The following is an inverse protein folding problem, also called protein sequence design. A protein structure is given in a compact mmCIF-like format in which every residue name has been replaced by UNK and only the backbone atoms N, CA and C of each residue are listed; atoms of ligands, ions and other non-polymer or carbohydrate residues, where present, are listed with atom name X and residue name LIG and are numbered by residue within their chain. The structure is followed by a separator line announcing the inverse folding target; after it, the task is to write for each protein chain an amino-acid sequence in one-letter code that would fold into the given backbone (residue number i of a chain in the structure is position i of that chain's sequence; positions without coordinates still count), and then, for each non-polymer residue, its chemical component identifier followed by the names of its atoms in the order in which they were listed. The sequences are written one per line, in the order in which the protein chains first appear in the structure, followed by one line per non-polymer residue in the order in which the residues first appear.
data_IF_143949855719
#
_entry.id   IF_143949855719
#
_cell.length_a   1.000
_cell.length_b   1.000
_cell.length_c   1.000
_cell.angle_alpha   90.00
_cell.angle_beta   90.00
_cell.angle_gamma   90.00
#
_symmetry.space_group_name_H-M   'P 1'
#
loop_
_entity.id
_entity.type
_entity.pdbx_description
1 polymer ?
#
# COMPACT_ATOMS: atom_id res chain seq x y z
N UNK A 1 -3.24 40.78 2.73
CA UNK A 1 -3.16 39.92 1.24
C UNK A 1 -2.10 38.76 1.05
N UNK A 2 -2.18 37.75 2.22
CA UNK A 2 -1.60 36.66 2.82
C UNK A 2 -2.28 35.19 2.39
N UNK A 3 -3.06 35.10 3.11
CA UNK A 3 -3.36 33.57 2.83
C UNK A 3 -4.22 33.17 1.72
N UNK A 4 -4.72 34.17 0.73
CA UNK A 4 -5.50 33.67 -0.01
C UNK A 4 -4.61 32.89 -1.48
N UNK A 5 -3.20 33.56 -1.15
CA UNK A 5 -2.48 32.92 -2.16
C UNK A 5 -1.67 31.88 -1.21
N UNK A 6 -1.75 30.94 -0.15
CA UNK A 6 -1.17 29.99 0.74
C UNK A 6 -2.09 29.14 0.21
N UNK A 7 -3.60 29.04 0.42
CA UNK A 7 -4.93 28.19 -0.01
C UNK A 7 -4.64 27.76 -1.51
N UNK A 8 -4.24 28.82 -2.56
CA UNK A 8 -4.18 28.51 -3.71
C UNK A 8 -3.35 27.56 -4.17
N UNK A 9 -2.21 28.09 -3.31
CA UNK A 9 -1.04 27.24 -3.96
C UNK A 9 -1.41 25.63 -3.24
N UNK A 10 -1.40 25.11 -1.79
CA UNK A 10 -1.87 24.39 -1.33
C UNK A 10 -2.84 23.60 -2.18
N UNK A 11 -4.08 24.10 -2.46
CA UNK A 11 -4.95 23.40 -3.34
C UNK A 11 -4.49 22.80 -4.83
N UNK A 12 -3.46 23.57 -5.49
CA UNK A 12 -2.84 23.22 -6.40
C UNK A 12 -1.96 22.16 -6.48
N UNK A 13 -0.96 22.14 -5.22
CA UNK A 13 -0.26 20.91 -4.77
C UNK A 13 -1.14 19.74 -4.25
N UNK A 14 -2.30 19.84 -3.81
CA UNK A 14 -3.53 18.32 -3.83
C UNK A 14 -4.25 18.22 -4.91
N UNK A 15 -4.13 19.11 -5.52
CA UNK A 15 -4.52 18.90 -6.66
C UNK A 15 -3.51 18.44 -7.86
N UNK A 16 -2.44 18.21 -8.36
CA UNK A 16 -1.12 17.26 -8.33
C UNK A 16 -0.89 15.97 -7.74
N UNK A 17 -0.77 16.04 -6.69
CA UNK A 17 -1.11 15.12 -6.07
C UNK A 17 -1.83 13.99 -6.16
N UNK A 18 -3.02 14.29 -6.38
CA UNK A 18 -4.40 13.35 -6.67
C UNK A 18 -4.34 13.26 -8.22
N UNK A 19 -3.74 13.90 -9.04
CA UNK A 19 -3.77 13.71 -10.53
C UNK A 19 -2.48 13.09 -11.09
N UNK A 20 -1.43 12.95 -10.24
CA UNK A 20 0.00 12.34 -10.29
C UNK A 20 -0.03 11.36 -10.16
N UNK A 21 -1.03 10.08 -9.68
CA UNK A 21 -1.10 8.68 -9.52
C UNK A 21 -1.17 8.62 -11.14
N UNK A 22 -2.40 8.62 -11.91
CA UNK A 22 -2.34 8.57 -13.19
C UNK A 22 -1.57 8.84 -14.45
N UNK A 23 -0.66 10.01 -14.28
CA UNK A 23 0.18 10.39 -15.43
C UNK A 23 1.91 9.37 -15.35
N UNK A 24 1.90 9.37 -13.88
CA UNK A 24 3.04 7.78 -13.46
C UNK A 24 2.24 6.53 -14.39
N UNK A 25 0.82 5.94 -13.88
CA UNK A 25 1.10 4.65 -14.34
C UNK A 25 0.35 5.05 -16.12
N UNK A 26 0.42 6.37 -16.46
CA UNK A 26 0.13 6.68 -17.96
C UNK A 26 1.29 6.37 -18.82
N UNK A 27 2.42 6.29 -18.07
CA UNK A 27 3.92 6.35 -18.69
C UNK A 27 4.58 4.68 -18.98
N UNK A 28 3.36 3.95 -18.12
CA UNK A 28 3.51 2.40 -18.36
C UNK A 28 2.41 1.47 -19.21
N UNK A 29 2.35 2.58 -20.27
CA UNK A 29 1.29 1.07 -21.18
C UNK A 29 1.93 0.16 -21.47
N UNK A 30 1.95 -1.04 -21.51
CA UNK A 30 2.43 -2.18 -21.28
C UNK A 30 1.79 -2.03 -22.78
N UNK A 31 2.60 -3.32 -23.60
CA UNK A 31 2.19 -3.79 -24.70
C UNK A 31 1.04 -4.82 -24.83
N UNK A 32 0.19 -4.59 -25.74
CA UNK A 32 -0.81 -5.42 -25.76
C UNK A 32 -0.94 -7.24 -25.46
N UNK A 33 0.49 -7.54 -26.19
CA UNK A 33 1.49 -8.73 -25.87
C UNK A 33 1.84 -8.58 -24.23
N UNK A 34 2.29 -7.90 -23.51
CA UNK A 34 2.49 -7.77 -22.66
C UNK A 34 1.39 -8.16 -21.61
N UNK A 35 -0.08 -7.62 -21.63
CA UNK A 35 -1.09 -7.99 -21.38
C UNK A 35 -1.57 -9.81 -21.59
N UNK A 36 -1.19 -9.87 -22.33
CA UNK A 36 -1.51 -11.47 -22.70
C UNK A 36 -0.74 -12.47 -22.09
N UNK A 37 0.25 -12.29 -21.19
CA UNK A 37 1.16 -13.40 -21.02
C UNK A 37 1.51 -13.15 -19.70
N UNK A 38 1.22 -12.16 -19.00
CA UNK A 38 1.62 -11.50 -17.83
C UNK A 38 0.78 -11.10 -16.66
N UNK A 39 0.41 -11.46 -15.39
CA UNK A 39 -0.09 -10.57 -14.64
C UNK A 39 1.02 -9.68 -13.94
N UNK A 40 -0.03 -8.60 -13.37
CA UNK A 40 1.01 -7.40 -12.42
C UNK A 40 0.01 -7.34 -11.53
N UNK A 41 1.07 -7.10 -10.35
CA UNK A 41 0.24 -6.99 -9.12
C UNK A 41 1.21 -5.56 -8.36
N UNK A 42 0.52 -4.95 -7.27
CA UNK A 42 0.98 -4.43 -6.63
C UNK A 42 1.02 -4.58 -5.07
N UNK A 43 2.48 -4.43 -4.33
CA UNK A 43 2.27 -4.68 -3.43
C UNK A 43 2.67 -3.54 -2.10
N UNK A 44 2.02 -3.06 -1.03
CA UNK A 44 2.13 -2.16 -0.62
C UNK A 44 2.24 -1.99 0.97
N UNK A 45 3.41 -1.29 1.61
CA UNK A 45 3.39 -0.78 2.91
C UNK A 45 2.82 0.39 3.44
N UNK A 46 1.93 0.84 4.51
CA UNK A 46 1.88 1.83 5.00
C UNK A 46 2.68 2.65 5.61
N UNK A 47 4.06 1.98 6.22
CA UNK A 47 4.86 2.18 7.07
C UNK A 47 6.33 2.30 6.37
N UNK A 48 6.62 2.32 5.58
CA UNK A 48 7.56 2.44 4.55
C UNK A 48 8.59 1.57 4.87
N UNK A 49 8.00 0.40 4.86
CA UNK A 49 9.00 -0.78 5.12
C UNK A 49 9.83 -1.44 4.30
N UNK A 50 9.61 -1.04 2.90
CA UNK A 50 10.78 -1.30 2.18
C UNK A 50 11.80 -0.58 1.78
N UNK A 51 11.77 0.21 2.57
CA UNK A 51 13.42 1.11 3.20
C UNK A 51 14.33 0.04 3.38
N UNK A 52 13.43 -0.79 4.30
CA UNK A 52 14.56 -1.87 4.95
C UNK A 52 14.48 -2.82 4.08
N UNK A 53 16.03 -3.37 3.69
CA UNK A 53 16.39 -4.24 2.87
C UNK A 53 16.28 -5.82 3.37
N UNK A 54 15.99 -5.92 4.46
CA UNK A 54 15.43 -7.26 5.47
C UNK A 54 14.21 -7.43 5.13
N UNK A 55 13.45 -6.43 5.20
CA UNK A 55 11.65 -6.66 5.00
C UNK A 55 11.55 -6.76 3.62
N UNK A 56 12.53 -6.00 2.34
CA UNK A 56 12.20 -6.34 1.15
C UNK A 56 12.46 -7.47 0.45
N UNK A 57 14.47 -8.12 1.00
CA UNK A 57 14.03 -9.49 0.84
C UNK A 57 12.99 -10.13 1.12
N UNK A 58 12.35 -10.35 2.38
CA UNK A 58 11.57 -11.14 3.07
C UNK A 58 10.54 -11.17 2.04
N UNK A 59 10.11 -10.01 1.80
CA UNK A 59 8.39 -10.02 0.73
C UNK A 59 9.29 -10.76 -0.67
N UNK A 60 10.45 -10.33 -1.00
CA UNK A 60 11.07 -10.74 -2.69
C UNK A 60 10.77 -12.34 -2.25
N UNK A 61 11.41 -12.90 -1.30
CA UNK A 61 11.48 -14.16 -1.10
C UNK A 61 9.93 -14.98 -1.06
N UNK A 62 9.29 -14.42 -0.59
CA UNK A 62 7.90 -14.83 -0.26
C UNK A 62 6.47 -14.68 -1.44
N UNK A 63 7.02 -13.42 -2.02
CA UNK A 63 6.17 -13.54 -3.79
C UNK A 63 6.75 -14.71 -4.18
N UNK A 64 8.46 -15.11 -4.46
CA UNK A 64 8.60 -15.85 -5.79
C UNK A 64 7.93 -17.19 -5.09
N UNK A 65 7.49 -17.40 -4.05
CA UNK A 65 6.91 -18.90 -3.57
C UNK A 65 5.54 -18.64 -4.67
N UNK A 66 4.94 -17.74 -4.69
CA UNK A 66 3.37 -17.72 -5.81
C UNK A 66 4.28 -17.28 -7.35
N UNK A 67 5.62 -17.55 -7.59
CA UNK A 67 6.34 -17.14 -8.89
C UNK A 67 6.38 -15.70 -9.17
N UNK A 68 6.01 -14.53 -8.15
CA UNK A 68 6.07 -13.44 -8.70
C UNK A 68 7.44 -12.75 -8.66
N UNK A 69 7.51 -12.26 -9.90
CA UNK A 69 8.77 -11.72 -10.22
C UNK A 69 8.80 -10.12 -9.77
N UNK A 70 10.05 -9.74 -8.74
CA UNK A 70 9.92 -8.24 -8.84
C UNK A 70 10.27 -7.53 -10.08
N UNK A 71 9.34 -6.55 -10.51
CA UNK A 71 9.65 -5.77 -12.12
C UNK A 71 10.04 -4.77 -11.55
N UNK A 72 9.48 -3.83 -10.45
CA UNK A 72 9.96 -2.07 -10.35
C UNK A 72 9.75 -2.21 -8.24
N UNK A 73 10.49 -1.45 -7.92
CA UNK A 73 10.53 -0.37 -6.76
C UNK A 73 10.53 1.09 -6.76
N UNK A 74 9.11 0.87 -6.62
CA UNK A 74 8.40 2.23 -7.12
C UNK A 74 9.09 3.61 -6.25
N UNK A 75 8.51 3.43 -4.83
CA UNK A 75 9.45 4.02 -3.64
C UNK A 75 9.26 3.22 -2.25
N UNK A 76 9.52 3.24 -1.43
CA UNK A 76 9.56 2.63 -0.02
C UNK A 76 8.14 1.95 0.13
N UNK A 77 7.27 2.18 0.06
CA UNK A 77 5.87 1.55 0.44
C UNK A 77 4.95 1.10 -0.90
N UNK A 78 5.84 0.78 -1.97
CA UNK A 78 5.19 0.49 -3.22
C UNK A 78 5.90 -0.71 -4.32
N UNK A 79 5.67 -2.12 -3.97
CA UNK A 79 6.77 -2.54 -5.00
C UNK A 79 5.69 -3.48 -6.55
N UNK A 80 6.29 -3.36 -7.46
CA UNK A 80 5.19 -4.04 -8.32
C UNK A 80 5.86 -5.11 -8.82
N UNK A 81 5.29 -5.98 -9.10
CA UNK A 81 5.71 -7.74 -9.07
C UNK A 81 4.85 -7.66 -10.65
N UNK A 82 5.78 -8.81 -11.31
CA UNK A 82 4.55 -9.50 -12.82
C UNK A 82 5.34 -11.32 -12.59
N UNK A 83 4.08 -12.11 -13.07
CA UNK A 83 4.10 -13.29 -13.21
C UNK A 83 3.61 -13.93 -14.45
N UNK A 84 4.06 -14.47 -14.87
CA UNK A 84 3.16 -15.16 -16.20
C UNK A 84 1.90 -15.78 -15.78
N UNK A 85 1.11 -15.87 -16.82
CA UNK A 85 -0.29 -16.34 -16.54
C UNK A 85 -0.39 -18.14 -16.32
N UNK A 86 0.61 -18.70 -17.15
CA UNK A 86 0.78 -20.07 -16.83
C UNK A 86 1.31 -20.47 -15.22
N UNK A 87 1.50 -19.46 -14.69
CA UNK A 87 2.30 -20.04 -13.25
C UNK A 87 0.52 -19.96 -12.23
N UNK A 88 -0.21 -19.20 -12.63
CA UNK A 88 -1.27 -19.60 -12.25
C UNK A 88 -1.95 -20.95 -11.99
N UNK A 89 -1.32 -21.59 -12.87
CA UNK A 89 -1.75 -22.99 -12.26
C UNK A 89 -1.34 -23.75 -11.31
N UNK A 90 0.05 -23.12 -10.70
CA UNK A 90 0.87 -23.52 -9.79
C UNK A 90 0.20 -23.02 -8.34
N UNK A 91 -0.50 -22.29 -8.23
CA UNK A 91 -1.74 -21.82 -7.27
C UNK A 91 -1.98 -22.97 -6.19
N UNK A 92 -2.61 -23.80 -6.84
CA UNK A 92 -3.06 -24.79 -6.18
C UNK A 92 -2.31 -25.41 -5.43
N UNK A 93 -0.84 -25.58 -5.24
CA UNK A 93 0.24 -26.67 -4.63
C UNK A 93 0.94 -25.39 -3.64
N UNK A 94 0.27 -24.18 -3.42
CA UNK A 94 0.82 -23.55 -2.39
C UNK A 94 0.42 -23.88 -0.85
N UNK A 95 1.26 -23.17 -0.20
CA UNK A 95 1.35 -23.19 1.49
C UNK A 95 -0.55 -23.28 1.74
N UNK A 96 -1.21 -24.03 2.70
CA UNK A 96 -2.69 -24.09 2.94
C UNK A 96 -3.18 -22.49 3.87
N UNK A 97 -3.35 -21.63 3.04
CA UNK A 97 -3.73 -19.74 3.84
C UNK A 97 -2.96 -19.11 3.18
N UNK A 98 -2.08 -19.55 2.23
CA UNK A 98 -1.36 -18.24 1.42
C UNK A 98 -2.34 -17.84 0.32
N UNK A 99 -1.84 -16.29 0.28
CA UNK A 99 -2.83 -15.29 -0.94
C UNK A 99 -2.09 -15.54 -1.97
N UNK A 100 -1.94 -15.51 -2.46
CA UNK A 100 -0.74 -15.12 -3.70
C UNK A 100 -1.52 -13.64 -4.71
N UNK A 101 -2.38 -13.05 -4.21
CA UNK A 101 -2.92 -12.20 -4.61
C UNK A 101 -2.81 -10.25 -3.22
N UNK A 102 -1.99 -11.05 -2.63
CA UNK A 102 -1.97 -10.23 -1.12
C UNK A 102 -1.70 -8.92 -1.93
N UNK A 103 -2.28 -7.32 -1.54
CA UNK A 103 -1.34 -6.26 -1.89
C UNK A 103 -0.95 -5.82 -1.02
N UNK A 104 -0.79 -5.80 0.26
CA UNK A 104 -0.61 -5.59 1.66
C UNK A 104 0.59 -6.17 2.22
N UNK A 105 1.75 -5.51 3.14
CA UNK A 105 2.50 -6.14 3.73
C UNK A 105 2.65 -5.11 4.89
N UNK A 106 2.22 -5.62 6.56
CA UNK A 106 2.02 -4.99 7.46
C UNK A 106 0.76 -4.96 7.44
N UNK A 107 0.45 -3.49 8.74
CA UNK A 107 -0.93 -3.23 8.91
C UNK A 107 -1.29 -1.94 7.78
N UNK A 108 -2.47 -1.95 7.18
CA UNK A 108 -2.77 -1.41 6.01
C UNK A 108 -3.36 0.31 6.70
N UNK A 109 -3.67 1.49 5.68
CA UNK A 109 -3.69 2.24 5.88
C UNK A 109 -5.37 2.47 7.07
N UNK A 110 -5.80 1.76 6.46
CA UNK A 110 -7.33 1.59 7.05
C UNK A 110 -7.36 1.11 8.95
N UNK A 111 -6.73 0.11 9.09
CA UNK A 111 -6.39 -0.59 10.20
C UNK A 111 -5.52 0.42 11.42
N UNK A 112 -4.51 1.32 10.41
CA UNK A 112 -4.08 2.30 11.47
C UNK A 112 -4.91 3.82 11.84
N UNK A 113 -5.58 3.81 11.29
CA UNK A 113 -6.68 4.85 10.98
C UNK A 113 -8.33 4.38 12.16
N UNK A 114 -8.35 3.03 12.45
CA UNK A 114 -9.39 2.42 13.34
C UNK A 114 -8.43 2.19 14.62
N UNK A 115 -7.31 1.74 14.41
CA UNK A 115 -6.49 1.55 15.72
C UNK A 115 -6.97 3.33 16.63
N UNK A 116 -6.06 4.23 15.75
CA UNK A 116 -6.22 5.19 15.99
C UNK A 116 -7.29 6.28 17.05
N UNK A 117 -8.64 5.77 16.00
CA UNK A 117 -9.99 6.33 16.50
C UNK A 117 -10.56 5.48 17.67
N UNK A 118 -10.03 4.42 17.74
CA UNK A 118 -10.34 3.14 18.81
C UNK A 118 -9.84 3.88 20.12
N UNK A 119 -8.17 4.38 20.03
CA UNK A 119 -7.90 4.94 21.23
C UNK A 119 -7.89 6.45 21.72
N UNK A 120 -8.58 7.16 20.32
CA UNK A 120 -8.79 8.35 21.04
C UNK A 120 -10.42 8.26 21.68
N UNK A 121 -11.54 7.48 21.66
CA UNK A 121 -12.32 7.22 21.83
C UNK A 121 -12.45 6.48 23.39
N UNK A 122 -11.48 5.56 23.42
CA UNK A 122 -11.05 4.77 24.72
C UNK A 122 -10.64 6.62 25.57
N UNK A 123 -9.71 7.12 25.28
CA UNK A 123 -9.21 8.34 25.63
C UNK A 123 -10.11 9.10 26.08
N UNK A 124 -10.93 9.25 25.32
CA UNK A 124 -11.71 10.51 25.72
C UNK A 124 -13.27 9.73 26.75
N UNK A 125 -13.35 8.74 26.59
CA UNK A 125 -14.32 7.71 27.65
C UNK A 125 -13.18 8.12 29.20
N UNK A 126 -11.86 7.57 29.12
CA UNK A 126 -10.73 7.86 30.32
C UNK A 126 -10.81 9.00 31.29
N UNK A 127 -11.12 10.16 30.34
CA UNK A 127 -11.09 11.74 31.01
C UNK A 127 -12.34 11.85 31.21
N UNK A 128 -13.45 11.54 30.51
CA UNK A 128 -14.95 11.92 31.43
C UNK A 128 -15.37 11.36 32.14
N UNK A 129 -15.13 9.98 32.54
CA UNK A 129 -15.01 9.16 33.65
C UNK A 129 -14.09 9.51 34.78
N UNK A 130 -13.23 10.61 34.81
CA UNK A 130 -11.97 10.69 35.46
C UNK A 130 -12.81 11.97 35.82
N UNK A 131 -12.96 12.73 35.61
CA UNK A 131 -14.05 14.23 35.61
C UNK A 131 -15.42 13.67 37.00
N UNK A 132 -16.23 13.06 35.99
CA UNK A 132 -17.12 12.52 36.81
C UNK A 132 -16.99 12.37 38.23
N UNK A 133 -15.99 11.20 38.48
CA UNK A 133 -15.64 10.99 39.57
C UNK A 133 -14.85 12.05 40.43
N UNK A 134 -14.37 13.04 40.17
CA UNK A 134 -13.71 14.11 40.67
C UNK A 134 -14.60 15.00 41.11
N UNK A 135 -15.75 14.80 41.02
CA UNK A 135 -17.08 16.19 41.19
C UNK A 135 -18.22 15.51 42.82
#
# INVERSE_FOLDING_TARGET
MSGANMAINAAERHRKERFLPDEEEARLRYSAEDLENWEFKMVRSATRQFHKPEVLYLVLEEESVAGWELLEKLDDHRLRFKRSLRGRHKDEFLPPGYDPYRSWVGISQSQITLILIILSFLLSIGLGLGVYLSI
#
